data_IF_278770166183
#
_entry.id   IF_278770166183
#
_cell.length_a   1.000
_cell.length_b   1.000
_cell.length_c   1.000
_cell.angle_alpha   90.00
_cell.angle_beta   90.00
_cell.angle_gamma   90.00
#
_symmetry.space_group_name_H-M   'P 1'
#
loop_
_entity.id
_entity.type
_entity.pdbx_description
1 polymer ?
#
# COMPACT_ATOMS: atom_id res chain seq x y z
N UNK A 1 31.03 -0.05 -32.46
CA UNK A 1 29.99 0.91 -31.61
C UNK A 1 29.78 0.21 -30.40
N UNK A 2 29.36 1.31 -29.36
CA UNK A 2 29.09 1.08 -28.16
C UNK A 2 27.90 1.00 -28.17
N UNK A 3 27.64 0.18 -26.86
CA UNK A 3 26.04 -0.12 -26.31
C UNK A 3 25.62 0.22 -24.66
N UNK A 4 25.02 1.05 -24.59
CA UNK A 4 24.53 1.77 -23.34
C UNK A 4 23.62 0.19 -22.61
N UNK A 5 24.46 -0.11 -21.50
CA UNK A 5 24.54 -1.75 -21.22
C UNK A 5 23.49 -0.87 -19.49
N UNK A 6 22.78 -1.64 -18.99
CA UNK A 6 21.96 -1.51 -17.80
C UNK A 6 22.88 -2.02 -16.67
N UNK A 7 22.97 -1.44 -15.71
CA UNK A 7 23.49 -2.70 -14.31
C UNK A 7 22.35 -2.92 -13.40
N UNK A 8 21.22 -3.99 -13.87
CA UNK A 8 20.23 -4.37 -13.25
C UNK A 8 19.92 -4.66 -11.86
N UNK A 9 21.09 -5.18 -11.22
CA UNK A 9 21.39 -5.31 -10.03
C UNK A 9 21.32 -3.14 -9.16
N UNK A 10 22.32 -3.22 -9.43
CA UNK A 10 22.83 -1.33 -8.92
C UNK A 10 21.14 -1.10 -8.88
N UNK A 11 20.87 -0.98 -10.37
CA UNK A 11 19.73 -0.12 -10.55
C UNK A 11 18.02 -0.49 -9.25
N UNK A 12 18.10 -2.24 -9.29
CA UNK A 12 17.28 -2.72 -8.05
C UNK A 12 17.88 -2.38 -6.54
N UNK A 13 18.91 -1.83 -6.37
CA UNK A 13 19.37 -1.88 -5.02
C UNK A 13 19.08 -0.11 -4.75
N UNK A 14 18.97 0.50 -5.83
CA UNK A 14 18.79 1.87 -5.71
C UNK A 14 17.75 2.52 -5.21
N UNK A 15 16.36 1.60 -6.05
CA UNK A 15 15.07 1.39 -6.39
C UNK A 15 14.80 0.99 -4.98
N UNK A 16 15.30 -0.13 -3.96
CA UNK A 16 14.64 -0.31 -2.87
C UNK A 16 15.04 0.85 -1.94
N UNK A 17 16.44 1.29 -2.03
CA UNK A 17 16.86 2.07 -0.91
C UNK A 17 15.91 3.88 -1.64
N UNK A 18 15.48 3.79 -2.32
CA UNK A 18 14.69 5.28 -2.26
C UNK A 18 13.09 4.59 -1.69
N UNK A 19 13.13 3.11 -1.08
CA UNK A 19 11.53 3.50 -0.62
C UNK A 19 12.41 3.90 1.23
N UNK A 20 11.31 4.06 2.17
CA UNK A 20 12.17 4.43 3.48
C UNK A 20 11.30 2.83 4.26
N UNK A 21 12.42 2.76 4.62
CA UNK A 21 11.91 1.02 5.64
C UNK A 21 12.41 -0.11 4.95
N UNK A 22 12.46 -1.21 5.57
CA UNK A 22 12.96 -2.47 5.36
C UNK A 22 12.48 -3.52 4.20
N UNK A 23 13.77 -3.56 2.71
CA UNK A 23 13.29 -4.44 1.51
C UNK A 23 12.25 -5.18 1.78
N UNK A 24 11.70 -5.99 3.21
CA UNK A 24 11.08 -7.24 2.85
C UNK A 24 9.57 -6.42 3.21
N UNK A 25 9.26 -5.14 3.75
CA UNK A 25 7.91 -4.54 4.31
C UNK A 25 7.30 -3.83 2.80
N UNK A 26 8.20 -3.57 1.97
CA UNK A 26 8.57 -2.61 0.66
C UNK A 26 7.32 -3.90 -0.58
N UNK A 27 8.18 -4.90 -0.48
CA UNK A 27 7.84 -5.80 -1.38
C UNK A 27 6.67 -6.30 -0.64
N UNK A 28 6.08 -6.88 0.37
CA UNK A 28 4.98 -6.93 0.91
C UNK A 28 3.61 -5.90 0.50
N UNK A 29 4.10 -4.33 0.79
CA UNK A 29 3.55 -3.42 0.21
C UNK A 29 3.31 -3.33 -1.09
N UNK A 30 4.09 -3.26 -1.94
CA UNK A 30 3.83 -3.62 -3.35
C UNK A 30 3.42 -4.32 -3.88
N UNK A 31 3.45 -6.07 -3.95
CA UNK A 31 2.68 -6.51 -3.67
C UNK A 31 1.14 -6.41 -3.70
N UNK A 32 0.86 -6.51 -2.40
CA UNK A 32 -0.65 -6.12 -1.91
C UNK A 32 -0.93 -4.84 -2.70
N UNK A 33 -0.35 -3.85 -2.96
CA UNK A 33 -1.08 -2.54 -3.73
C UNK A 33 -1.47 -3.38 -5.54
N UNK A 34 -0.77 -4.04 -5.92
CA UNK A 34 -0.56 -4.83 -6.76
C UNK A 34 -2.17 -5.47 -6.95
N UNK A 35 -2.44 -6.50 -6.11
CA UNK A 35 -3.52 -6.99 -5.85
C UNK A 35 -4.59 -6.63 -5.87
N UNK A 36 -4.70 -5.28 -4.84
CA UNK A 36 -5.43 -4.46 -4.36
C UNK A 36 -6.04 -3.86 -5.63
N UNK A 37 -5.36 -3.46 -6.65
CA UNK A 37 -5.61 -2.69 -8.36
C UNK A 37 -6.29 -4.14 -9.32
N UNK A 38 -5.88 -4.62 -8.82
CA UNK A 38 -6.31 -6.33 -9.88
C UNK A 38 -7.66 -6.20 -9.42
N UNK A 39 -8.75 -5.23 -8.87
CA UNK A 39 -10.08 -5.85 -8.57
C UNK A 39 -10.26 -7.00 -7.61
N UNK A 40 -9.30 -7.37 -6.64
CA UNK A 40 -9.01 -8.92 -6.04
C UNK A 40 -10.29 -8.43 -4.68
N UNK A 41 -10.91 -9.16 -4.29
CA UNK A 41 -12.01 -9.39 -3.18
C UNK A 41 -11.27 -9.72 -1.62
N UNK A 42 -10.32 -10.59 -2.40
CA UNK A 42 -9.68 -12.01 -1.05
C UNK A 42 -8.03 -11.79 -1.42
N UNK A 43 -7.54 -12.01 -0.68
CA UNK A 43 -6.08 -11.87 -1.18
C UNK A 43 -5.42 -12.80 0.22
N UNK A 44 -4.57 -14.10 -0.30
CA UNK A 44 -4.71 -14.69 0.84
C UNK A 44 -2.38 -14.66 0.32
N UNK A 45 -2.36 -14.64 1.87
CA UNK A 45 -0.28 -14.96 2.37
C UNK A 45 -0.28 -15.86 2.66
N UNK A 46 0.48 -17.08 2.28
CA UNK A 46 0.98 -18.07 2.58
C UNK A 46 2.52 -18.25 2.93
N UNK A 47 3.20 -18.38 4.39
CA UNK A 47 4.15 -18.11 4.58
C UNK A 47 4.53 -19.43 4.93
N UNK A 48 5.60 -20.17 4.40
CA UNK A 48 6.45 -21.21 4.49
C UNK A 48 7.20 -21.64 4.42
N UNK A 49 7.99 -21.69 6.06
CA UNK A 49 9.32 -21.85 6.70
C UNK A 49 9.96 -22.64 6.36
N UNK A 50 9.60 -24.18 6.08
CA UNK A 50 10.20 -24.99 5.93
C UNK A 50 10.52 -25.07 4.23
N UNK A 51 9.89 -24.78 3.59
CA UNK A 51 10.32 -24.40 1.94
C UNK A 51 10.79 -23.15 2.04
N UNK A 52 11.22 -22.23 2.48
CA UNK A 52 11.63 -20.55 2.52
C UNK A 52 10.34 -19.95 1.42
N UNK A 53 9.33 -20.10 1.73
CA UNK A 53 8.57 -19.14 0.26
C UNK A 53 7.50 -18.82 0.98
N UNK A 54 6.97 -17.42 0.24
CA UNK A 54 5.94 -16.54 0.66
C UNK A 54 5.34 -16.63 -0.82
N UNK A 55 3.61 -17.43 -0.40
CA UNK A 55 2.71 -17.15 -1.88
C UNK A 55 1.66 -15.87 -1.83
N UNK A 56 1.36 -15.08 -2.48
CA UNK A 56 0.39 -14.25 -2.28
C UNK A 56 -0.48 -14.80 -3.53
N UNK A 57 -1.40 -15.04 -2.78
CA UNK A 57 -2.67 -15.42 -4.16
C UNK A 57 -3.80 -14.29 -3.88
N UNK A 58 -3.92 -13.53 -5.44
CA UNK A 58 -5.45 -12.52 -5.34
C UNK A 58 -6.59 -13.28 -5.96
N UNK A 59 -7.61 -13.00 -5.92
CA UNK A 59 -9.32 -13.52 -6.92
C UNK A 59 -9.21 -12.45 -7.68
N UNK A 60 -8.71 -11.89 -8.40
CA UNK A 60 -8.81 -10.62 -9.19
C UNK A 60 -8.79 -11.08 -10.65
N UNK A 61 -8.98 -10.08 -11.44
CA UNK A 61 -9.30 -10.51 -13.05
C UNK A 61 -8.19 -11.57 -13.77
N UNK A 62 -7.00 -11.89 -13.24
CA UNK A 62 -5.82 -12.24 -13.29
C UNK A 62 -5.15 -11.66 -14.99
N UNK A 63 -3.93 -12.17 -15.69
CA UNK A 63 -3.52 -10.98 -16.38
C UNK A 63 -3.72 -11.94 -18.02
N UNK A 64 -3.65 -10.86 -19.22
CA UNK A 64 -3.09 -11.84 -20.29
C UNK A 64 -1.44 -12.81 -20.41
N UNK A 65 -1.77 -13.39 -21.50
CA UNK A 65 -0.40 -14.04 -22.01
C UNK A 65 0.57 -12.49 -21.90
N UNK A 66 0.19 -11.46 -22.75
CA UNK A 66 1.15 -10.34 -23.17
C UNK A 66 1.45 -9.57 -21.76
N UNK A 67 0.16 -9.58 -21.14
CA UNK A 67 0.35 -8.62 -19.85
C UNK A 67 1.27 -9.18 -19.06
N UNK A 68 1.29 -10.32 -18.98
CA UNK A 68 2.13 -11.33 -18.23
C UNK A 68 3.79 -11.47 -18.66
N UNK A 69 3.66 -11.06 -20.06
CA UNK A 69 4.90 -10.99 -20.78
C UNK A 69 5.86 -9.23 -19.93
N UNK A 70 4.86 -8.76 -20.37
CA UNK A 70 5.38 -7.30 -20.43
C UNK A 70 5.40 -7.04 -18.32
N UNK A 71 5.04 -7.75 -17.29
CA UNK A 71 4.83 -7.55 -16.56
C UNK A 71 6.54 -8.12 -16.07
N UNK A 72 7.66 -8.40 -16.76
CA UNK A 72 9.12 -8.81 -16.48
C UNK A 72 9.95 -7.48 -16.72
N UNK A 73 9.43 -6.77 -17.46
CA UNK A 73 9.90 -5.43 -18.06
C UNK A 73 10.23 -4.31 -16.93
N UNK A 74 11.38 -3.97 -16.60
CA UNK A 74 11.30 -3.12 -15.31
C UNK A 74 10.85 -2.00 -15.78
N UNK A 75 10.03 -1.31 -14.83
CA UNK A 75 9.66 0.21 -14.80
C UNK A 75 8.57 0.10 -15.86
N UNK A 76 7.96 -0.94 -16.19
CA UNK A 76 6.70 -1.17 -17.49
C UNK A 76 5.21 -1.29 -16.76
N UNK A 77 4.93 -0.60 -16.86
CA UNK A 77 3.08 -0.26 -16.13
C UNK A 77 2.06 -0.54 -17.24
N UNK A 78 0.67 -1.15 -17.07
CA UNK A 78 -0.08 -0.23 -17.97
C UNK A 78 -1.40 0.30 -16.69
N UNK A 79 -0.57 0.42 -15.92
CA UNK A 79 -1.22 1.34 -14.87
C UNK A 79 -1.68 3.04 -15.06
N UNK A 80 -2.34 3.47 -14.79
CA UNK A 80 -2.05 5.35 -15.16
C UNK A 80 -2.33 5.38 -13.51
N UNK A 81 -1.28 6.64 -13.41
CA UNK A 81 -1.64 7.62 -11.84
C UNK A 81 -2.51 8.41 -11.61
N UNK A 82 -2.96 8.10 -10.64
CA UNK A 82 -4.39 8.23 -9.87
C UNK A 82 -5.51 7.22 -9.97
N UNK A 83 -5.27 6.10 -10.84
CA UNK A 83 -6.28 5.28 -10.85
C UNK A 83 -6.48 3.95 -9.80
N UNK A 84 -5.05 4.01 -9.20
CA UNK A 84 -4.52 2.99 -8.12
C UNK A 84 -3.37 3.03 -7.64
N UNK A 85 -2.95 2.52 -6.79
CA UNK A 85 -2.09 2.64 -5.84
C UNK A 85 -0.18 1.98 -6.91
N UNK A 86 -0.56 0.98 -7.04
CA UNK A 86 0.24 0.26 -8.02
C UNK A 86 0.83 0.52 -9.16
N UNK A 87 0.88 2.29 -9.69
CA UNK A 87 1.58 2.87 -10.80
C UNK A 87 3.04 2.46 -11.28
N UNK A 88 3.72 2.62 -10.26
CA UNK A 88 5.58 2.33 -10.09
C UNK A 88 5.60 0.99 -11.40
N UNK A 89 5.28 -0.20 -11.43
CA UNK A 89 6.43 -1.06 -12.48
C UNK A 89 6.79 -1.35 -11.35
N UNK A 90 7.57 -1.48 -9.83
CA UNK A 90 8.50 -1.66 -9.51
C UNK A 90 8.66 -2.48 -8.02
N UNK A 91 7.77 -2.99 -8.02
CA UNK A 91 7.38 -3.64 -6.67
C UNK A 91 8.00 -5.29 -6.57
N UNK A 92 7.46 -5.99 -7.21
CA UNK A 92 8.07 -7.35 -7.92
C UNK A 92 9.39 -7.41 -8.10
N UNK A 93 9.90 -6.02 -8.38
CA UNK A 93 11.62 -6.39 -9.10
C UNK A 93 12.47 -5.97 -8.00
N UNK A 94 12.33 -5.36 -7.13
CA UNK A 94 13.07 -5.17 -5.67
C UNK A 94 12.80 -6.63 -5.30
N UNK A 95 11.66 -7.96 -5.20
CA UNK A 95 11.55 -8.63 -5.04
C UNK A 95 12.87 -9.80 -5.42
N UNK A 96 13.02 -9.50 -6.23
CA UNK A 96 14.36 -10.60 -6.80
C UNK A 96 15.90 -10.41 -6.51
N UNK A 97 15.61 -9.34 -5.59
CA UNK A 97 17.00 -8.94 -4.70
C UNK A 97 17.38 -10.30 -3.59
N UNK A 98 15.66 -10.29 -3.17
CA UNK A 98 15.77 -11.36 -1.34
C UNK A 98 15.12 -12.83 -2.21
N UNK A 99 15.02 -13.03 -3.94
CA UNK A 99 14.66 -14.23 -3.76
C UNK A 99 15.66 -15.08 -4.53
N UNK A 100 15.61 -16.37 -4.80
CA UNK A 100 16.63 -17.17 -5.53
C UNK A 100 15.74 -17.60 -7.11
N UNK A 101 13.93 -17.27 -6.67
CA UNK A 101 13.63 -17.65 -7.66
C UNK A 101 12.02 -16.63 -7.53
N UNK A 102 11.38 -16.18 -8.70
CA UNK A 102 9.71 -15.56 -8.40
C UNK A 102 9.05 -16.17 -9.13
N UNK A 103 7.92 -17.08 -8.68
CA UNK A 103 6.87 -18.09 -9.54
C UNK A 103 5.80 -16.90 -9.80
N UNK A 104 4.84 -16.88 -10.52
CA UNK A 104 4.15 -16.22 -11.56
C UNK A 104 3.23 -16.94 -11.87
N UNK A 105 1.66 -17.40 -11.40
CA UNK A 105 0.92 -17.93 -12.02
C UNK A 105 -0.15 -17.28 -12.23
N UNK A 106 -1.23 -16.89 -13.35
CA UNK A 106 -2.27 -16.27 -12.91
C UNK A 106 -3.08 -17.15 -14.61
N UNK A 107 -4.59 -17.02 -14.04
CA UNK A 107 -5.82 -17.19 -14.65
C UNK A 107 -7.00 -16.10 -14.57
N UNK A 108 -6.86 -15.91 -16.28
CA UNK A 108 -8.48 -15.32 -16.96
C UNK A 108 -9.42 -15.67 -17.87
N UNK A 109 -10.23 -16.09 -17.62
CA UNK A 109 -10.89 -16.86 -18.39
C UNK A 109 -10.31 -18.52 -19.00
N UNK A 110 -10.16 -18.50 -20.25
CA UNK A 110 -9.42 -19.96 -20.63
C UNK A 110 -7.93 -19.77 -20.60
N UNK A 111 -7.33 -18.65 -20.26
CA UNK A 111 -5.97 -18.23 -20.52
C UNK A 111 -5.14 -18.61 -19.38
N UNK A 112 -4.19 -19.88 -18.87
CA UNK A 112 -3.82 -20.40 -17.48
C UNK A 112 -2.33 -20.34 -17.80
N UNK A 113 -1.45 -19.37 -17.35
CA UNK A 113 -0.20 -19.32 -17.87
C UNK A 113 1.13 -18.89 -16.44
N UNK A 114 2.01 -19.46 -16.46
CA UNK A 114 3.24 -19.33 -15.40
C UNK A 114 4.21 -19.04 -15.58
N UNK A 115 5.24 -18.33 -14.89
CA UNK A 115 6.57 -18.10 -15.42
C UNK A 115 7.36 -18.23 -14.13
N UNK A 116 8.63 -18.16 -14.59
CA UNK A 116 9.72 -17.64 -13.51
C UNK A 116 10.66 -17.36 -14.08
N UNK A 117 11.06 -16.58 -12.90
CA UNK A 117 12.27 -15.06 -13.06
C UNK A 117 13.21 -15.26 -11.48
N UNK A 118 14.24 -14.97 -12.05
CA UNK A 118 15.26 -14.79 -11.15
C UNK A 118 16.76 -13.52 -11.62
N UNK A 119 17.11 -13.56 -10.76
CA UNK A 119 18.58 -12.62 -11.33
C UNK A 119 19.87 -13.60 -11.03
N UNK A 120 20.33 -13.49 -12.68
CA UNK A 120 21.20 -14.53 -12.56
C UNK A 120 22.33 -13.84 -12.81
N UNK A 121 22.44 -13.18 -12.67
CA UNK A 121 23.66 -12.04 -13.15
C UNK A 121 23.43 -10.68 -12.78
N UNK A 122 24.33 -9.62 -12.48
CA UNK A 122 24.22 -7.80 -11.96
C UNK A 122 23.59 -7.59 -13.45
N UNK A 123 23.30 -7.94 -14.90
CA UNK A 123 22.87 -7.30 -15.90
C UNK A 123 21.76 -8.38 -16.37
N UNK A 124 21.34 -9.20 -15.84
CA UNK A 124 20.46 -10.31 -16.04
C UNK A 124 19.63 -10.31 -15.15
N UNK A 125 18.30 -10.69 -15.39
CA UNK A 125 17.14 -11.50 -14.70
C UNK A 125 16.51 -12.16 -15.56
N UNK A 126 17.11 -13.52 -16.37
CA UNK A 126 15.74 -14.06 -17.46
C UNK A 126 14.54 -14.68 -16.53
N UNK A 127 13.70 -14.90 -17.48
CA UNK A 127 12.55 -15.58 -17.33
C UNK A 127 11.76 -16.50 -18.35
N UNK A 128 11.03 -17.37 -17.74
CA UNK A 128 10.79 -18.22 -18.86
C UNK A 128 9.40 -18.96 -18.83
N UNK A 129 8.92 -19.18 -19.56
CA UNK A 129 7.39 -19.94 -19.38
C UNK A 129 7.31 -21.19 -18.84
N UNK A 130 6.48 -21.61 -17.74
CA UNK A 130 6.44 -23.14 -17.33
C UNK A 130 5.38 -23.47 -17.40
N UNK A 131 4.69 -24.94 -17.28
CA UNK A 131 3.60 -25.10 -17.31
C UNK A 131 2.93 -24.65 -15.70
N UNK A 132 2.33 -24.27 -15.13
CA UNK A 132 1.35 -23.71 -14.53
C UNK A 132 0.92 -24.91 -13.22
N UNK A 133 1.61 -24.54 -12.04
CA UNK A 133 1.52 -25.11 -10.94
C UNK A 133 -0.21 -25.57 -9.93
N UNK A 134 -0.81 -24.65 -10.54
CA UNK A 134 -2.00 -24.93 -9.63
C UNK A 134 -2.15 -24.54 -8.69
N UNK A 135 -1.35 -22.78 -8.78
CA UNK A 135 -1.67 -22.76 -7.15
C UNK A 135 -2.97 -21.48 -7.45
N UNK A 136 -3.45 -20.94 -8.68
CA UNK A 136 -4.74 -20.18 -9.04
C UNK A 136 -6.02 -21.32 -9.43
N UNK A 137 -7.08 -21.80 -8.55
CA UNK A 137 -7.83 -22.69 -8.88
C UNK A 137 -8.75 -21.99 -9.95
N UNK A 138 -9.33 -21.08 -9.97
CA UNK A 138 -10.47 -20.58 -11.32
C UNK A 138 -10.00 -19.09 -11.91
N UNK A 139 -10.00 -17.88 -10.93
CA UNK A 139 -9.32 -16.59 -11.51
C UNK A 139 -8.28 -15.77 -10.99
N UNK A 140 -7.79 -15.17 -11.13
CA UNK A 140 -6.54 -14.35 -9.98
C UNK A 140 -5.08 -14.39 -10.59
N UNK A 141 -4.48 -14.04 -9.67
CA UNK A 141 -3.17 -14.40 -9.63
C UNK A 141 -2.02 -14.84 -8.25
N UNK A 142 -1.15 -15.49 -8.34
CA UNK A 142 -0.91 -16.11 -7.34
C UNK A 142 1.27 -15.62 -7.87
N UNK A 143 1.47 -14.87 -6.90
CA UNK A 143 2.93 -14.80 -7.19
C UNK A 143 4.15 -15.58 -5.95
N UNK A 144 4.86 -16.26 -6.09
CA UNK A 144 5.56 -16.55 -5.48
C UNK A 144 6.91 -16.33 -5.01
N UNK A 145 7.53 -16.35 -3.97
CA UNK A 145 8.74 -16.11 -3.40
C UNK A 145 9.58 -17.41 -3.04
N UNK A 146 10.38 -17.73 -3.82
CA UNK A 146 11.31 -18.37 -2.84
C UNK A 146 12.64 -17.91 -2.45
N UNK A 147 12.54 -17.46 -1.10
CA UNK A 147 13.64 -16.51 -0.47
C UNK A 147 15.09 -16.92 -0.46
N UNK A 148 15.86 -16.13 -0.67
CA UNK A 148 17.69 -16.53 0.06
C UNK A 148 17.47 -16.73 0.86
N UNK A 149 16.82 -15.95 1.87
CA UNK A 149 16.83 -16.22 3.68
C UNK A 149 16.30 -16.84 4.15
N UNK A 150 16.20 -18.71 4.79
CA UNK A 150 15.25 -18.80 5.51
C UNK A 150 14.65 -17.99 6.85
N UNK A 151 15.20 -16.98 7.61
CA UNK A 151 15.12 -16.40 8.27
C UNK A 151 14.18 -14.76 8.45
N UNK A 152 13.70 -14.79 6.97
CA UNK A 152 13.51 -13.84 6.27
C UNK A 152 12.13 -13.52 7.02
N UNK A 153 11.73 -12.12 7.37
CA UNK A 153 10.57 -11.73 7.86
C UNK A 153 9.13 -12.26 7.02
N UNK A 154 9.80 -11.99 6.02
CA UNK A 154 8.25 -12.71 5.26
C UNK A 154 7.94 -13.59 5.27
N UNK A 155 8.64 -14.49 6.00
CA UNK A 155 8.37 -15.89 6.35
C UNK A 155 7.74 -15.84 7.50
N UNK A 156 7.37 -14.84 8.26
CA UNK A 156 6.84 -14.69 9.79
C UNK A 156 5.38 -14.04 9.54
N UNK A 157 4.38 -14.56 9.71
CA UNK A 157 3.46 -14.94 9.78
C UNK A 157 2.42 -13.22 10.61
N UNK A 158 2.82 -13.26 11.75
CA UNK A 158 3.14 -12.01 13.03
C UNK A 158 3.44 -10.34 12.24
N UNK A 159 5.21 -10.76 11.23
CA UNK A 159 5.39 -9.42 10.56
C UNK A 159 4.38 -9.09 9.25
N UNK A 160 3.72 -10.29 8.68
CA UNK A 160 2.79 -9.86 7.13
C UNK A 160 1.72 -9.11 8.19
N UNK A 161 0.93 -9.87 8.69
CA UNK A 161 -0.21 -9.32 9.86
C UNK A 161 0.38 -7.76 10.18
N UNK A 162 1.21 -7.44 10.91
CA UNK A 162 1.56 -6.34 11.59
C UNK A 162 1.68 -5.29 10.46
N UNK A 163 2.28 -5.74 9.17
CA UNK A 163 2.77 -4.98 8.25
C UNK A 163 1.43 -4.47 7.39
N UNK A 164 0.49 -5.27 7.50
CA UNK A 164 -0.71 -5.44 6.39
C UNK A 164 -1.91 -4.32 7.34
N UNK A 165 -2.06 -4.54 8.74
CA UNK A 165 -2.74 -3.57 9.80
C UNK A 165 -1.75 -2.02 9.41
N UNK A 166 -0.52 -1.90 9.58
CA UNK A 166 0.32 -0.59 9.63
C UNK A 166 -0.24 -0.13 8.03
N UNK A 167 0.12 -0.97 6.67
CA UNK A 167 0.07 -0.29 5.79
C UNK A 167 -1.50 -0.22 4.85
N UNK A 168 -2.23 -1.19 5.34
CA UNK A 168 -3.62 -0.68 5.00
C UNK A 168 -4.56 -0.87 6.00
N UNK A 169 -4.54 -0.46 7.05
CA UNK A 169 -5.54 -0.14 8.27
C UNK A 169 -7.03 0.40 7.37
N UNK A 170 -6.78 1.45 6.33
CA UNK A 170 -8.25 1.73 6.29
C UNK A 170 -9.03 0.55 5.53
N UNK A 171 -8.39 -0.07 4.99
CA UNK A 171 -9.49 -1.46 4.25
C UNK A 171 -9.48 -2.30 5.21
N UNK A 172 -8.82 -2.34 6.68
CA UNK A 172 -9.76 -3.21 7.69
C UNK A 172 -10.73 -2.28 8.75
N UNK A 173 -10.93 -0.92 8.54
CA UNK A 173 -11.84 -0.03 9.03
C UNK A 173 -13.22 0.22 8.47
N UNK A 174 -14.03 -0.15 9.64
CA UNK A 174 -15.11 -0.40 9.09
C UNK A 174 -15.75 0.90 9.12
N UNK A 175 -15.33 2.05 9.38
CA UNK A 175 -15.91 3.68 9.48
C UNK A 175 -15.40 3.95 8.10
N UNK A 176 -14.66 3.36 7.32
CA UNK A 176 -14.17 3.84 6.35
C UNK A 176 -14.58 3.18 5.12
N UNK A 177 -15.46 2.12 5.49
CA UNK A 177 -16.27 1.23 4.45
C UNK A 177 -16.88 1.75 3.35
N UNK A 178 -17.42 2.90 3.44
CA UNK A 178 -18.26 3.46 2.79
C UNK A 178 -17.36 4.35 1.73
N UNK A 179 -16.81 4.95 1.90
CA UNK A 179 -15.82 5.90 0.82
C UNK A 179 -15.34 5.00 0.24
N UNK A 180 -14.44 3.76 0.90
CA UNK A 180 -13.94 2.80 0.04
C UNK A 180 -15.10 1.75 -0.75
N UNK A 181 -16.04 1.57 -0.41
CA UNK A 181 -16.71 0.74 -1.61
C UNK A 181 -16.90 1.84 -2.79
N UNK A 182 -17.01 2.44 -2.86
CA UNK A 182 -16.71 3.25 -4.50
C UNK A 182 -15.83 2.76 -5.36
N UNK A 183 -14.93 2.43 -4.34
CA UNK A 183 -13.44 1.82 -5.42
C UNK A 183 -13.68 -0.13 -5.23
N UNK A 184 -13.80 -0.16 -4.07
CA UNK A 184 -14.05 -1.72 -3.50
C UNK A 184 -15.48 -2.18 -3.56
N UNK A 185 -15.95 -2.73 -4.19
CA UNK A 185 -17.52 -2.60 -4.42
C UNK A 185 -17.85 -4.25 -3.43
N UNK A 186 -16.90 -4.83 -3.34
CA UNK A 186 -17.12 -6.22 -3.06
C UNK A 186 -16.18 -6.48 -1.62
N UNK A 187 -15.58 -5.48 -1.08
CA UNK A 187 -15.23 -5.10 0.13
C UNK A 187 -13.38 -5.66 -0.75
N UNK A 188 -12.27 -5.53 0.43
CA UNK A 188 -11.08 -5.82 0.74
C UNK A 188 -10.76 -7.12 1.84
N UNK A 189 -10.20 -8.41 1.63
CA UNK A 189 -10.17 -9.39 2.70
C UNK A 189 -8.85 -9.63 2.46
N UNK A 190 -7.90 -10.11 3.84
CA UNK A 190 -6.63 -10.44 3.96
C UNK A 190 -7.13 -11.80 4.97
N UNK A 191 -6.41 -12.34 4.23
CA UNK A 191 -5.83 -13.90 4.70
C UNK A 191 -4.56 -14.08 5.08
N UNK A 192 -4.13 -14.40 6.00
CA UNK A 192 -2.83 -14.98 6.71
C UNK A 192 -2.43 -16.43 6.98
N UNK A 193 -2.31 -17.01 6.21
CA UNK A 193 -1.91 -18.86 6.43
C UNK A 193 -3.40 -19.26 6.96
N UNK A 194 -3.93 -18.81 6.13
CA UNK A 194 -5.44 -19.42 6.07
C UNK A 194 -6.21 -18.67 7.28
N UNK A 195 -5.79 -17.57 7.86
CA UNK A 195 -6.69 -16.59 9.22
C UNK A 195 -7.07 -15.60 8.33
N UNK A 196 -8.32 -15.01 8.38
CA UNK A 196 -9.02 -13.82 7.46
C UNK A 196 -8.58 -12.88 8.97
N UNK A 197 -8.16 -12.06 8.38
CA UNK A 197 -7.57 -10.61 9.76
C UNK A 197 -8.96 -10.28 9.83
N UNK A 198 -9.67 -10.26 10.84
CA UNK A 198 -10.54 -9.62 11.55
C UNK A 198 -10.44 -7.90 11.34
N UNK A 199 -11.63 -7.42 10.73
CA UNK A 199 -11.39 -5.61 10.88
C UNK A 199 -11.36 -5.15 12.22
N UNK A 200 -10.31 -4.12 12.25
CA UNK A 200 -10.23 -3.57 13.71
C UNK A 200 -10.93 -1.99 13.38
N UNK A 201 -11.22 -1.68 14.21
CA UNK A 201 -12.34 -0.37 14.59
C UNK A 201 -11.38 0.23 15.84
N UNK A 202 -11.49 1.48 15.93
CA UNK A 202 -10.66 2.14 16.93
C UNK A 202 -11.82 2.39 18.41
N UNK A 203 -11.04 1.56 19.11
CA UNK A 203 -12.07 1.88 20.64
C UNK A 203 -11.62 3.17 21.48
N UNK A 204 -11.96 4.13 21.69
CA UNK A 204 -11.58 5.19 21.85
C UNK A 204 -12.62 6.28 22.79
N UNK A 205 -12.67 6.98 23.55
CA UNK A 205 -13.47 7.34 24.85
C UNK A 205 -14.14 8.77 23.96
N UNK A 206 -13.44 9.46 23.19
CA UNK A 206 -13.74 10.92 21.85
C UNK A 206 -13.41 10.31 20.76
N UNK A 207 -14.52 10.36 19.62
CA UNK A 207 -14.49 10.43 18.58
C UNK A 207 -15.33 11.66 17.99
N UNK A 208 -14.54 12.34 16.80
CA UNK A 208 -15.13 13.16 15.84
C UNK A 208 -15.00 12.88 14.04
N UNK A 209 -15.92 13.05 13.68
CA UNK A 209 -16.13 12.46 12.04
C UNK A 209 -15.70 13.84 11.42
N UNK A 210 -14.57 13.50 10.53
CA UNK A 210 -14.32 14.54 9.43
C UNK A 210 -14.25 14.13 8.06
N UNK A 211 -15.36 15.63 7.51
CA UNK A 211 -15.53 15.30 6.42
C UNK A 211 -14.96 16.71 5.67
N UNK A 212 -13.73 16.54 4.65
CA UNK A 212 -13.34 17.70 4.24
C UNK A 212 -13.74 17.55 2.66
N UNK A 213 -14.59 18.95 2.57
CA UNK A 213 -15.19 19.29 1.35
C UNK A 213 -14.12 20.77 0.87
N UNK A 214 -13.98 20.12 -0.77
CA UNK A 214 -13.45 21.19 -1.90
C UNK A 214 -14.38 21.91 -2.00
N UNK A 215 -13.58 23.37 -2.88
CA UNK A 215 -14.68 24.33 -3.62
C UNK A 215 -15.21 23.84 -4.43
N UNK A 216 -16.67 24.11 -5.06
CA UNK A 216 -17.33 23.47 -5.95
C UNK A 216 -17.42 21.75 -6.25
N UNK A 217 -16.87 21.14 -5.17
CA UNK A 217 -17.65 19.43 -5.03
C UNK A 217 -18.76 19.42 -3.92
N UNK A 218 -19.82 18.88 -4.46
CA UNK A 218 -21.10 18.32 -3.49
C UNK A 218 -20.99 17.47 -3.03
N UNK A 219 -20.23 16.17 -3.12
CA UNK A 219 -19.64 15.36 -1.80
C UNK A 219 -18.39 15.22 -1.11
N UNK A 220 -18.25 15.20 -0.08
CA UNK A 220 -17.13 15.28 0.32
C UNK A 220 -16.14 14.75 -0.62
N UNK A 221 -14.87 15.53 -0.46
CA UNK A 221 -13.44 15.18 -1.21
C UNK A 221 -12.75 13.99 -0.22
N UNK A 222 -12.30 14.42 1.05
CA UNK A 222 -11.96 13.44 1.86
C UNK A 222 -13.13 13.05 2.81
N UNK A 223 -13.02 12.04 3.59
CA UNK A 223 -13.80 11.35 4.77
C UNK A 223 -12.63 10.69 5.66
N UNK A 224 -12.95 11.06 6.99
CA UNK A 224 -11.99 9.87 7.66
C UNK A 224 -12.29 10.34 9.91
N UNK A 225 -11.85 10.22 10.72
CA UNK A 225 -12.09 10.59 11.85
C UNK A 225 -10.55 10.86 12.62
N UNK A 226 -10.98 11.79 14.06
CA UNK A 226 -9.86 12.10 14.98
C UNK A 226 -10.91 10.87 15.64
N UNK A 227 -9.95 10.85 16.80
CA UNK A 227 -10.20 9.74 17.93
C UNK A 227 -9.31 10.38 19.22
N UNK A 228 -9.40 10.61 20.57
CA UNK A 228 -9.30 10.81 21.93
C UNK A 228 -9.50 10.05 22.79
N UNK A 229 -8.19 9.52 24.02
CA UNK A 229 -8.03 8.74 25.22
C UNK A 229 -7.91 9.44 25.68
N UNK A 230 -8.12 8.96 27.00
CA UNK A 230 -7.20 9.66 28.35
C UNK A 230 -6.15 9.18 28.51
N UNK A 231 -5.53 7.76 27.88
CA UNK A 231 -4.59 7.14 28.38
C UNK A 231 -3.50 6.96 26.54
N UNK A 232 -2.29 7.29 26.55
CA UNK A 232 -1.49 7.17 25.69
C UNK A 232 -2.44 6.14 24.49
N UNK A 233 -2.39 6.39 23.54
CA UNK A 233 -2.32 5.45 22.44
C UNK A 233 -1.61 4.64 21.94
N UNK A 234 -1.75 3.45 21.43
CA UNK A 234 -0.18 2.60 21.51
C UNK A 234 0.20 3.66 20.06
N UNK A 235 1.56 3.54 19.75
CA UNK A 235 2.67 4.18 18.84
C UNK A 235 1.84 4.18 17.63
N UNK A 236 1.76 2.65 16.91
CA UNK A 236 1.24 2.71 15.36
C UNK A 236 -0.60 3.60 15.10
N UNK A 237 -0.60 3.96 16.48
CA UNK A 237 -1.89 4.86 16.00
C UNK A 237 -1.84 6.51 16.53
N UNK A 238 -1.18 6.46 17.07
CA UNK A 238 -0.70 8.08 17.49
C UNK A 238 -0.21 8.83 16.59
N UNK A 239 -1.39 9.72 15.96
CA UNK A 239 -0.86 11.01 15.16
C UNK A 239 -2.31 11.29 14.15
N UNK A 240 -2.63 11.42 13.16
CA UNK A 240 -3.25 11.80 11.65
C UNK A 240 -2.46 10.57 10.68
N UNK A 241 -3.33 9.54 10.15
CA UNK A 241 -2.79 8.96 9.13
C UNK A 241 -3.55 9.65 8.26
N UNK A 242 -2.83 10.05 6.94
CA UNK A 242 -3.59 10.26 5.71
C UNK A 242 -2.88 8.91 4.48
N UNK A 243 -4.44 8.57 3.86
CA UNK A 243 -4.60 7.35 3.03
C UNK A 243 -4.94 7.48 1.09
N UNK A 244 -4.51 7.03 0.85
CA UNK A 244 -5.18 6.51 -0.53
C UNK A 244 -5.94 5.32 -0.93
N UNK A 245 -6.97 4.84 -1.72
CA UNK A 245 -6.96 3.81 -1.93
C UNK A 245 -6.96 2.46 -0.59
N UNK A 246 -6.97 3.22 0.63
CA UNK A 246 -7.01 2.21 1.54
C UNK A 246 -5.39 2.05 1.80
N UNK A 247 -4.35 2.36 1.50
CA UNK A 247 -3.00 2.48 1.71
C UNK A 247 -2.47 4.09 2.25
N UNK A 248 -2.38 3.36 4.01
CA UNK A 248 -1.22 4.31 4.20
C UNK A 248 -0.32 5.18 3.97
N UNK A 249 -0.28 6.85 3.43
CA UNK A 249 1.07 6.77 2.97
C UNK A 249 1.60 7.99 3.99
N UNK A 250 1.32 8.45 5.35
CA UNK A 250 1.87 9.29 6.30
C UNK A 250 0.92 9.11 7.31
N UNK A 251 1.83 8.88 8.49
CA UNK A 251 1.15 9.19 9.89
C UNK A 251 2.12 10.18 10.97
N UNK A 252 1.18 10.64 11.65
CA UNK A 252 1.97 12.17 12.23
C UNK A 252 1.43 13.20 12.20
N UNK A 253 1.64 13.89 12.82
CA UNK A 253 1.31 15.68 13.18
C UNK A 253 1.94 16.46 12.40
N UNK A 254 2.96 16.48 11.67
CA UNK A 254 4.13 17.00 11.11
C UNK A 254 3.87 17.33 9.49
N UNK A 255 3.43 16.43 9.01
CA UNK A 255 2.92 16.67 7.65
C UNK A 255 1.80 17.42 7.34
N UNK A 256 0.87 17.34 8.63
CA UNK A 256 -0.25 18.53 8.93
C UNK A 256 0.41 19.86 8.84
N UNK A 257 1.10 19.90 9.86
CA UNK A 257 1.84 21.30 10.37
C UNK A 257 1.17 21.31 11.40
N UNK A 258 0.65 20.36 12.20
CA UNK A 258 -0.44 21.04 13.43
C UNK A 258 0.76 20.52 14.72
N UNK A 259 0.21 20.63 16.10
CA UNK A 259 1.42 20.78 16.97
C UNK A 259 -0.23 20.31 18.49
N UNK A 260 -1.05 19.32 18.85
CA UNK A 260 -1.46 19.23 19.83
C UNK A 260 -0.71 19.02 20.95
N UNK A 261 -1.87 19.49 21.98
CA UNK A 261 -1.15 19.54 23.30
C UNK A 261 -1.04 18.17 23.57
N UNK A 262 -1.76 17.43 22.99
CA UNK A 262 -1.59 15.78 24.03
C UNK A 262 -1.39 14.56 22.67
N UNK A 263 -0.24 14.87 22.35
CA UNK A 263 0.24 14.42 20.44
C UNK A 263 -0.43 12.55 20.57
N UNK A 264 0.04 11.99 21.70
CA UNK A 264 0.28 11.03 22.04
C UNK A 264 -0.88 9.94 22.32
N UNK A 265 -1.61 10.86 22.28
CA UNK A 265 -3.68 10.77 22.73
C UNK A 265 -4.41 11.05 22.29
N UNK A 266 -3.94 11.45 21.22
CA UNK A 266 -5.24 11.02 19.66
C UNK A 266 -4.40 11.37 18.46
N UNK A 267 -5.22 10.57 17.83
CA UNK A 267 -4.49 9.55 16.64
C UNK A 267 -6.04 9.84 15.69
N UNK A 268 -6.14 9.37 14.24
CA UNK A 268 -7.10 9.20 13.62
C UNK A 268 -6.57 8.68 12.18
N UNK A 269 -7.59 8.86 11.03
CA UNK A 269 -7.23 8.46 9.46
C UNK A 269 -8.15 8.85 8.77
N UNK A 270 -7.54 9.54 7.67
CA UNK A 270 -8.46 10.48 6.86
C UNK A 270 -7.64 9.28 5.49
N UNK A 271 -9.08 9.26 4.74
CA UNK A 271 -9.16 8.88 3.52
C UNK A 271 -9.11 9.52 2.40
N UNK A 272 -8.42 9.99 0.83
CA UNK A 272 -8.22 10.96 0.16
C UNK A 272 -8.38 10.62 -0.76
N UNK A 273 -8.82 9.73 -1.85
CA UNK A 273 -8.37 8.46 -3.24
C UNK A 273 -8.08 10.11 -4.11
N UNK A 274 -8.31 10.86 -4.54
CA UNK A 274 -7.92 12.24 -5.12
C UNK A 274 -6.47 11.82 -5.38
N UNK A 275 -6.04 12.04 -4.07
CA UNK A 275 -4.33 12.02 -3.71
C UNK A 275 -3.58 11.49 -4.33
N UNK A 276 -4.19 10.31 -5.01
CA UNK A 276 -3.23 9.01 -5.88
C UNK A 276 -2.86 9.76 -6.38
N UNK A 277 -3.19 10.37 -7.50
CA UNK A 277 -2.58 11.14 -8.44
C UNK A 277 -0.77 12.08 -8.20
N UNK A 278 -1.28 12.65 -7.02
CA UNK A 278 0.17 13.07 -6.55
C UNK A 278 0.88 12.65 -5.66
N UNK A 279 0.58 11.02 -5.09
CA UNK A 279 1.97 10.52 -4.86
C UNK A 279 3.16 10.11 -5.34
N UNK A 280 4.50 10.12 -4.72
CA UNK A 280 5.54 10.01 -5.46
C UNK A 280 5.77 8.70 -5.86
N UNK A 281 7.12 8.34 -6.40
CA UNK A 281 7.21 7.64 -6.88
C UNK A 281 7.15 5.98 -5.80
N UNK A 282 7.65 6.21 -4.70
CA UNK A 282 7.90 5.39 -3.68
C UNK A 282 6.71 5.10 -2.84
N UNK A 283 5.67 5.98 -3.25
CA UNK A 283 4.53 6.07 -2.28
C UNK A 283 4.55 6.36 -0.93
N UNK A 284 5.57 7.14 -0.63
CA UNK A 284 5.58 7.31 0.99
C UNK A 284 5.71 8.64 1.06
N UNK A 285 5.24 9.52 0.09
CA UNK A 285 5.07 11.17 0.11
C UNK A 285 4.18 11.19 -0.66
N UNK A 286 4.09 12.66 -0.77
CA UNK A 286 3.05 13.23 -1.64
C UNK A 286 3.64 14.46 -2.48
N UNK A 287 3.74 14.32 -4.16
CA UNK A 287 4.64 15.73 -4.88
C UNK A 287 4.16 17.11 -4.34
N UNK A 288 5.13 18.16 -3.91
CA UNK A 288 4.44 19.07 -3.77
C UNK A 288 4.66 20.34 -4.56
N UNK A 289 4.74 20.17 -5.73
CA UNK A 289 5.73 21.26 -7.23
C UNK A 289 4.42 20.68 -8.55
N UNK A 290 4.26 21.65 -8.84
CA UNK A 290 3.53 21.79 -10.31
C UNK A 290 2.15 21.53 -9.95
N UNK A 291 1.36 20.97 -11.05
CA UNK A 291 0.04 20.86 -10.63
C UNK A 291 -0.59 19.99 -9.60
N UNK A 292 0.02 18.64 -9.60
CA UNK A 292 0.17 17.70 -8.80
C UNK A 292 0.17 18.25 -7.18
N UNK A 293 1.04 19.22 -7.05
CA UNK A 293 1.51 19.98 -5.81
C UNK A 293 0.56 20.18 -5.59
N UNK A 294 -0.40 21.35 -6.24
CA UNK A 294 -1.32 22.04 -6.13
C UNK A 294 -2.70 21.61 -5.43
N UNK A 295 -2.56 20.41 -6.25
CA UNK A 295 -4.23 19.57 -5.79
C UNK A 295 -3.72 19.08 -4.19
N UNK A 296 -1.79 18.94 -3.65
CA UNK A 296 -1.97 18.03 -2.39
C UNK A 296 -1.92 19.19 -1.39
N UNK A 297 -1.31 20.33 -1.74
CA UNK A 297 -1.52 21.48 -0.89
C UNK A 297 -3.10 21.70 -0.52
N UNK A 298 -4.03 22.07 -1.89
CA UNK A 298 -5.37 22.15 -1.29
C UNK A 298 -5.60 21.59 -0.51
N UNK A 299 -5.76 20.10 -0.58
CA UNK A 299 -6.39 19.04 0.28
C UNK A 299 -5.54 18.56 1.81
N UNK A 300 -4.14 19.11 1.69
CA UNK A 300 -3.80 19.48 2.91
C UNK A 300 -4.26 20.66 3.41
N UNK A 301 -4.32 22.12 3.40
CA UNK A 301 -5.06 23.15 3.59
C UNK A 301 -6.54 22.63 4.33
N UNK A 302 -7.23 22.03 3.33
CA UNK A 302 -8.15 22.27 4.37
C UNK A 302 -8.87 20.87 5.17
N UNK A 303 -7.69 19.85 5.09
CA UNK A 303 -7.85 18.64 6.70
C UNK A 303 -7.06 19.25 7.49
N UNK A 304 -5.84 20.47 7.26
CA UNK A 304 -5.67 20.84 8.18
C UNK A 304 -6.83 21.68 8.94
N UNK A 305 -7.58 22.65 8.53
CA UNK A 305 -8.49 23.72 8.99
C UNK A 305 -9.11 22.99 9.85
N UNK A 306 -9.53 21.73 9.20
CA UNK A 306 -10.79 20.98 9.69
C UNK A 306 -10.25 20.03 10.98
N UNK A 307 -9.25 19.67 11.18
CA UNK A 307 -8.74 18.82 12.34
C UNK A 307 -8.50 19.79 13.27
N UNK A 308 -7.84 20.95 13.15
CA UNK A 308 -7.62 22.40 13.91
C UNK A 308 -8.78 22.93 14.42
N UNK A 309 -9.40 22.60 13.80
CA UNK A 309 -11.17 23.19 14.44
C UNK A 309 -11.55 21.95 15.72
N UNK A 310 -11.46 20.84 15.23
CA UNK A 310 -11.77 19.47 15.93
C UNK A 310 -11.01 19.57 17.19
N UNK A 311 -9.53 19.78 17.02
CA UNK A 311 -8.54 20.29 18.62
C UNK A 311 -8.66 21.03 19.21
N UNK A 312 -8.93 22.22 18.67
CA UNK A 312 -9.53 23.24 19.33
C UNK A 312 -10.76 22.87 20.33
N UNK A 313 -11.63 22.47 19.58
CA UNK A 313 -13.30 22.00 20.57
C UNK A 313 -12.92 21.03 21.73
N UNK A 314 -11.74 20.04 21.12
CA UNK A 314 -11.68 19.38 22.11
C UNK A 314 -10.22 20.13 23.56
N UNK A 315 -10.29 21.18 23.19
CA UNK A 315 -8.84 22.07 23.86
C UNK A 315 -7.27 21.26 23.90
N UNK A 316 -7.32 20.71 22.68
CA UNK A 316 -6.10 19.29 22.20
C UNK A 316 -5.10 20.74 21.82
N UNK A 317 -5.62 22.15 21.16
CA UNK A 317 -4.56 23.20 20.12
C UNK A 317 -3.97 24.20 21.08
N UNK A 318 -3.39 24.30 21.16
CA UNK A 318 -2.93 25.50 22.20
C UNK A 318 -2.81 26.72 20.83
N UNK A 319 -3.51 27.76 20.76
CA UNK A 319 -3.87 29.23 20.20
C UNK A 319 -2.10 29.18 20.41
N UNK A 320 -1.76 29.97 19.00
CA UNK A 320 -0.25 30.00 18.68
C UNK A 320 -0.78 31.60 19.50
N UNK A 321 0.42 31.71 20.36
CA UNK A 321 0.78 32.94 21.14
C UNK A 321 0.38 34.12 20.00
N UNK A 322 -0.38 35.30 20.03
CA UNK A 322 -0.06 36.05 18.88
C UNK A 322 1.41 36.88 18.84
N UNK A 323 2.04 36.72 17.79
CA UNK A 323 3.87 37.29 17.62
C UNK A 323 3.77 39.13 17.47
#
# INVERSE_FOLDING_TARGET
>A
MGETRVDLLHLLEDLRDAYPGAAEETILTEMVANAIDSGAAVRTFTADPAQSELTILDDGGGMRRRDLARYHDVAATTKVRGEGIGFAGVGIKIGLLVSEEVLTETRRGRHHAATTWHLSSRHRAPWKWIPPPGLVADHGTAVRLRLKNPLSPLLDPGFIEAALRRHFQPLLDPDLSEILAEHYPRGVRFAVNGRLLAPEGWQALERASIAVRLPRRRKPAASGYLVRDRLPLREERRGLAISTFGKVIKRGWEWLGLAPSSPDRVGGLIEVPALAQALTLNKADFIRTGPRGAVYLAYRKAIQESVARQLAEWGDLHEAAPV
#
